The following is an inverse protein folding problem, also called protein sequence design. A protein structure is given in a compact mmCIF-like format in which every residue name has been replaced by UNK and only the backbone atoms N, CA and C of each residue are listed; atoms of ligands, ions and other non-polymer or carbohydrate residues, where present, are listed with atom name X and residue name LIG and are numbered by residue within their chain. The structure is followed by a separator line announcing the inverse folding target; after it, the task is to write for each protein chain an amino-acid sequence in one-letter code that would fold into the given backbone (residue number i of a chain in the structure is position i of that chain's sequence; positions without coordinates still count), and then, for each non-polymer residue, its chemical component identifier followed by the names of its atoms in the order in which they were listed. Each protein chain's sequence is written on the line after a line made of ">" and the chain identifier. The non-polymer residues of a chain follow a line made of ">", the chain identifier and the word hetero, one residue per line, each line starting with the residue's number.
data_IF_783108865634
#
_entry.id   IF_783108865634
#
_cell.length_a   1.000
_cell.length_b   1.000
_cell.length_c   1.000
_cell.angle_alpha   90.00
_cell.angle_beta   90.00
_cell.angle_gamma   90.00
#
_symmetry.space_group_name_H-M   'P 1'
#
loop_
_entity.id
_entity.type
_entity.pdbx_description
1 polymer ?
#
# COMPACT_ATOMS: atom_id res chain seq x y z
N UNK A 1 -3.56 19.43 6.10
CA UNK A 1 -3.01 18.99 5.44
C UNK A 1 -2.81 19.91 4.06
N UNK A 2 -3.88 20.12 3.79
CA UNK A 2 -3.22 20.52 2.11
C UNK A 2 -2.12 21.61 1.85
N UNK A 3 -1.72 22.18 3.20
CA UNK A 3 -0.57 23.28 3.05
C UNK A 3 0.87 22.47 2.59
N UNK A 4 0.58 21.14 3.71
CA UNK A 4 2.38 20.93 3.36
C UNK A 4 2.56 20.14 2.00
N UNK A 5 1.78 19.64 1.35
CA UNK A 5 1.37 19.21 -0.16
C UNK A 5 2.39 20.37 -0.90
N UNK A 6 1.93 21.56 -1.08
CA UNK A 6 2.24 22.71 -1.90
C UNK A 6 3.82 22.58 -1.10
N UNK A 7 4.19 23.07 0.12
CA UNK A 7 5.71 23.17 0.05
C UNK A 7 6.79 21.86 0.22
N UNK A 8 6.00 20.82 0.36
CA UNK A 8 6.61 19.62 -0.08
C UNK A 8 6.94 19.41 -1.78
N UNK A 9 5.74 19.96 -2.79
CA UNK A 9 5.93 19.88 -4.25
C UNK A 9 7.29 21.09 -4.54
N UNK A 10 7.38 22.01 -4.12
CA UNK A 10 7.86 23.34 -4.17
C UNK A 10 9.47 22.84 -3.89
N UNK A 11 9.90 21.75 -2.65
CA UNK A 11 11.37 21.53 -1.91
C UNK A 11 11.34 20.90 -3.11
N UNK A 12 10.62 19.41 -3.38
CA UNK A 12 11.28 18.68 -4.17
C UNK A 12 11.42 19.08 -5.68
N UNK A 13 11.09 19.99 -6.44
CA UNK A 13 11.40 20.67 -7.62
C UNK A 13 12.29 21.15 -7.81
N UNK A 14 12.60 21.43 -6.50
CA UNK A 14 14.07 22.26 -6.62
C UNK A 14 15.28 21.51 -5.99
N UNK A 15 15.13 19.97 -6.12
CA UNK A 15 16.02 18.91 -5.55
C UNK A 15 16.80 19.22 -4.35
N UNK A 16 16.00 19.98 -3.08
CA UNK A 16 16.39 20.34 -1.77
C UNK A 16 16.00 18.46 -0.73
N UNK A 17 17.19 18.25 -0.58
CA UNK A 17 16.82 17.13 0.66
C UNK A 17 15.56 17.43 1.89
N UNK A 18 14.92 16.58 2.28
CA UNK A 18 13.90 17.27 3.07
C UNK A 18 13.55 15.71 4.21
N UNK A 19 12.27 15.91 4.63
CA UNK A 19 11.69 15.17 5.87
C UNK A 19 10.73 15.64 6.66
N UNK A 20 9.68 14.53 6.79
CA UNK A 20 8.71 14.96 6.99
C UNK A 20 8.59 14.15 9.11
N UNK A 21 8.28 15.05 9.11
CA UNK A 21 8.22 15.02 10.94
C UNK A 21 7.09 14.88 11.49
N UNK A 22 6.99 13.95 12.58
CA UNK A 22 5.26 13.72 13.00
C UNK A 22 4.55 13.46 12.48
N UNK A 23 4.19 12.99 10.84
CA UNK A 23 3.24 12.39 10.29
C UNK A 23 3.70 10.51 9.73
N UNK A 24 2.87 10.07 10.00
CA UNK A 24 2.90 8.71 9.52
C UNK A 24 3.65 9.47 7.73
N UNK A 25 4.67 8.33 7.42
CA UNK A 25 5.08 8.82 5.73
C UNK A 25 3.61 7.96 5.27
N UNK A 26 3.39 8.63 4.01
CA UNK A 26 2.32 8.34 3.06
C UNK A 26 1.99 6.74 2.80
N UNK A 27 3.04 6.12 2.65
CA UNK A 27 3.37 4.61 2.47
C UNK A 27 3.06 3.64 3.94
N UNK A 28 3.40 4.33 5.14
CA UNK A 28 2.84 3.87 6.26
C UNK A 28 1.63 4.19 6.72
N UNK A 29 0.99 4.63 6.04
CA UNK A 29 -0.96 4.77 6.13
C UNK A 29 -1.70 3.50 5.72
N UNK A 30 -2.51 2.98 6.85
CA UNK A 30 -2.95 1.80 6.65
C UNK A 30 -3.53 1.59 5.47
N UNK A 31 -4.28 2.56 4.97
CA UNK A 31 -5.46 1.97 3.59
C UNK A 31 -3.79 1.62 2.43
N UNK A 32 -3.38 2.27 2.24
CA UNK A 32 -2.09 2.27 1.30
C UNK A 32 -1.38 1.03 1.75
N UNK A 33 -1.06 1.05 2.92
CA UNK A 33 -0.44 -0.55 3.25
C UNK A 33 -0.78 -1.37 2.70
N UNK A 34 -2.75 -1.76 3.03
CA UNK A 34 -3.61 -2.39 2.35
C UNK A 34 -3.58 -2.72 0.90
N UNK A 35 -3.52 -1.39 -0.02
CA UNK A 35 -3.54 -1.41 -0.92
C UNK A 35 -2.02 -2.35 -1.53
N UNK A 36 -0.81 -1.82 -1.29
CA UNK A 36 0.50 -1.90 -1.65
C UNK A 36 0.32 -3.22 -1.37
N UNK A 37 -0.39 -4.00 -0.39
CA UNK A 37 0.25 -5.53 0.03
C UNK A 37 -0.61 -6.35 -0.88
N UNK A 38 -1.92 -5.63 -1.39
CA UNK A 38 -2.17 -6.39 -3.02
C UNK A 38 -1.11 -6.54 -3.87
N UNK A 39 -0.82 -5.41 -4.32
CA UNK A 39 0.01 -4.71 -5.28
C UNK A 39 1.05 -6.19 -5.29
N UNK A 40 1.47 -6.14 -3.68
CA UNK A 40 2.81 -7.12 -3.76
C UNK A 40 2.13 -8.68 -3.58
N UNK A 41 1.23 -8.76 -3.33
CA UNK A 41 0.84 -10.34 -3.92
C UNK A 41 0.34 -10.68 -5.04
N UNK A 42 -0.07 -10.26 -5.48
CA UNK A 42 -0.25 -10.02 -7.44
C UNK A 42 1.08 -9.87 -8.09
N UNK A 43 2.10 -9.33 -7.88
CA UNK A 43 3.63 -9.94 -8.46
C UNK A 43 4.23 -10.88 -7.42
N UNK A 44 4.51 -10.95 -6.43
CA UNK A 44 4.69 -11.94 -5.83
C UNK A 44 3.89 -12.60 -4.97
N UNK A 45 2.80 -14.05 -5.69
CA UNK A 45 2.08 -14.61 -4.25
C UNK A 45 2.91 -15.58 -3.29
N UNK A 46 4.20 -15.81 -3.09
CA UNK A 46 5.04 -16.23 -2.22
C UNK A 46 4.92 -15.02 -1.20
N UNK A 47 4.57 -13.75 -1.06
CA UNK A 47 4.60 -13.01 -0.38
C UNK A 47 3.93 -13.14 1.03
N UNK A 48 4.14 -13.94 2.18
CA UNK A 48 3.66 -14.25 3.72
C UNK A 48 2.59 -13.01 4.05
N UNK A 49 4.00 -11.98 4.66
CA UNK A 49 2.92 -10.82 5.12
C UNK A 49 2.13 -10.54 4.34
N UNK A 50 2.28 -9.82 2.91
CA UNK A 50 1.18 -9.59 2.00
C UNK A 50 -0.12 -10.33 2.17
N UNK A 51 -0.05 -11.39 2.14
CA UNK A 51 -1.10 -12.46 2.19
C UNK A 51 -1.72 -12.77 3.08
N UNK A 52 -0.56 -12.50 4.61
CA UNK A 52 -1.50 -12.37 5.89
C UNK A 52 -2.04 -10.98 6.26
N UNK A 53 -1.48 -9.83 5.61
CA UNK A 53 -2.21 -8.82 5.67
C UNK A 53 -4.13 -9.05 4.87
N UNK A 54 -4.03 -9.28 3.79
CA UNK A 54 -4.85 -9.26 2.81
C UNK A 54 -5.85 -10.09 2.77
N UNK A 55 -5.98 -11.58 3.46
CA UNK A 55 -6.27 -12.70 3.01
C UNK A 55 -8.16 -11.96 3.27
N UNK A 56 -8.39 -11.44 4.56
CA UNK A 56 -9.23 -11.32 5.35
C UNK A 56 -9.86 -9.62 5.13
N UNK A 57 -9.15 -8.72 4.23
CA UNK A 57 -9.29 -7.48 4.16
C UNK A 57 -9.79 -6.99 2.63
N UNK A 58 -10.52 -6.73 2.27
CA UNK A 58 -11.84 -6.46 2.88
C UNK A 58 -12.59 -7.54 3.96
N UNK A 59 -13.61 -7.63 4.75
CA UNK A 59 -13.12 -8.39 5.40
C UNK A 59 -14.57 -9.69 4.43
N UNK A 60 -13.78 -10.77 4.94
CA UNK A 60 -14.42 -12.38 3.99
C UNK A 60 -14.57 -13.07 4.38
N UNK A 61 -15.18 -13.21 6.28
CA UNK A 61 -14.90 -14.20 7.09
C UNK A 61 -13.96 -15.01 6.92
N UNK A 62 -12.59 -14.98 6.66
CA UNK A 62 -11.42 -15.68 6.66
C UNK A 62 -11.15 -15.34 8.09
N UNK A 63 -11.11 -15.85 9.43
CA UNK A 63 -10.58 -15.05 10.67
C UNK A 63 -9.67 -15.89 11.13
N UNK A 64 -8.50 -15.55 12.06
CA UNK A 64 -7.32 -15.68 12.39
C UNK A 64 -7.25 -16.95 12.56
N UNK A 65 -7.98 -18.12 13.12
CA UNK A 65 -7.71 -19.23 13.45
C UNK A 65 -8.18 -20.30 12.06
N UNK A 66 -8.55 -19.72 10.79
CA UNK A 66 -8.27 -20.30 9.46
C UNK A 66 -6.85 -19.85 8.88
N UNK A 67 -6.12 -18.68 9.25
CA UNK A 67 -5.14 -18.26 8.65
C UNK A 67 -3.89 -18.98 10.07
N UNK A 68 -3.58 -19.49 10.96
CA UNK A 68 -2.97 -20.03 11.85
C UNK A 68 -3.22 -21.64 11.11
N UNK A 69 -4.23 -22.10 10.37
CA UNK A 69 -4.16 -23.46 10.14
C UNK A 69 -3.47 -23.68 9.15
N UNK A 70 -3.67 -22.17 8.14
CA UNK A 70 -2.85 -22.51 6.44
C UNK A 70 -1.71 -22.21 7.32
N UNK A 71 -1.15 -21.57 7.90
CA UNK A 71 0.68 -21.38 8.35
C UNK A 71 0.72 -22.98 9.03
N UNK A 72 0.49 -23.42 9.75
CA UNK A 72 0.81 -24.68 10.24
C UNK A 72 0.65 -25.49 8.85
N UNK A 73 -0.34 -25.55 7.97
CA UNK A 73 0.03 -26.78 7.06
C UNK A 73 1.20 -26.13 6.25
N UNK A 74 1.28 -25.43 5.57
CA UNK A 74 2.68 -24.37 5.08
C UNK A 74 3.89 -25.17 5.79
N UNK A 75 4.06 -24.70 6.94
CA UNK A 75 5.15 -24.78 7.20
C UNK A 75 5.14 -26.64 7.82
N UNK A 76 4.18 -27.31 7.23
CA UNK A 76 4.33 -28.62 7.52
C UNK A 76 4.88 -29.46 6.26
N UNK A 77 4.36 -28.96 5.36
CA UNK A 77 4.64 -29.49 3.95
C UNK A 77 5.81 -28.69 3.09
N UNK A 78 5.99 -27.51 3.88
CA UNK A 78 7.57 -26.58 3.61
C UNK A 78 7.18 -25.92 2.12
N UNK A 79 5.80 -25.67 1.97
CA UNK A 79 5.32 -24.51 1.05
C UNK A 79 5.05 -23.39 1.70
N UNK A 80 4.59 -22.56 0.14
CA UNK A 80 4.11 -21.45 0.91
C UNK A 80 2.42 -21.17 1.28
N UNK A 81 1.81 -20.23 2.07
CA UNK A 81 0.69 -19.78 2.20
C UNK A 81 0.14 -19.97 0.79
N UNK A 82 0.49 -19.57 -0.10
CA UNK A 82 -0.52 -18.97 -1.60
C UNK A 82 -0.62 -21.06 -2.05
N UNK A 83 0.71 -21.39 -2.09
CA UNK A 83 0.20 -22.64 -2.68
C UNK A 83 -0.58 -23.90 -1.71
N UNK A 84 -0.59 -23.74 -0.35
CA UNK A 84 -1.37 -24.24 0.52
C UNK A 84 -3.18 -23.89 0.30
N UNK A 85 -3.52 -22.81 -0.13
CA UNK A 85 -4.77 -22.21 -0.51
C UNK A 85 -5.28 -22.14 -1.90
N UNK A 86 -4.23 -22.52 -2.84
CA UNK A 86 -4.68 -22.72 -3.84
C UNK A 86 -4.42 -24.18 -4.14
N UNK A 87 -4.26 -25.16 -3.52
CA UNK A 87 -4.34 -26.77 -3.53
C UNK A 87 -4.89 -27.43 -2.23
N UNK A 88 -5.65 -26.50 -1.67
CA UNK A 88 -6.19 -26.45 -0.26
C UNK A 88 -6.38 -28.49 -0.06
N UNK A 89 -6.54 -29.12 -0.99
CA UNK A 89 -6.96 -30.60 -1.16
C UNK A 89 -5.77 -31.79 -0.79
N UNK A 90 -4.49 -30.77 -1.76
CA UNK A 90 -3.33 -31.68 -1.54
C UNK A 90 -2.71 -31.23 0.11
N UNK A 91 -2.90 -30.13 0.35
CA UNK A 91 -2.33 -29.89 1.88
C UNK A 91 -3.46 -30.72 3.05
N UNK A 92 -4.47 -31.07 2.64
CA UNK A 92 -4.83 -31.64 3.86
C UNK A 92 -5.42 -30.35 4.94
N UNK A 93 -5.88 -29.35 3.92
CA UNK A 93 -6.07 -28.10 4.97
C UNK A 93 -7.46 -28.52 6.35
N UNK A 94 -7.32 -28.15 7.35
CA UNK A 94 -8.36 -28.68 7.83
C UNK A 94 -9.67 -27.30 8.26
N UNK A 95 -10.20 -27.14 7.24
CA UNK A 95 -11.37 -26.39 7.22
C UNK A 95 -12.63 -26.60 6.77
N UNK A 96 -13.56 -25.99 7.00
CA UNK A 96 -15.12 -26.33 6.67
C UNK A 96 -15.26 -26.27 5.04
N UNK A 97 -16.44 -26.19 4.19
CA UNK A 97 -16.87 -26.13 2.84
C UNK A 97 -16.78 -24.68 2.83
N UNK A 98 -17.80 -24.09 3.91
CA UNK A 98 -18.04 -22.81 3.74
C UNK A 98 -16.76 -21.84 3.58
N UNK A 99 -15.38 -22.18 4.23
CA UNK A 99 -14.15 -21.41 4.54
C UNK A 99 -13.79 -22.16 3.64
N UNK A 100 -13.24 -22.85 2.86
CA UNK A 100 -12.92 -23.25 1.50
C UNK A 100 -13.72 -22.66 0.50
N UNK A 101 -14.84 -22.81 0.14
CA UNK A 101 -15.94 -21.23 -1.01
C UNK A 101 -14.80 -20.22 -0.93
N UNK A 102 -14.89 -19.51 0.76
CA UNK A 102 -14.50 -17.93 0.79
C UNK A 102 -13.02 -17.86 0.58
N UNK A 103 -11.75 -18.81 0.33
CA UNK A 103 -10.32 -19.08 0.22
C UNK A 103 -9.89 -18.94 -1.03
N UNK A 104 -10.84 -19.80 -1.66
CA UNK A 104 -11.26 -20.40 -3.21
C UNK A 104 -11.33 -18.74 -4.22
N UNK A 105 -12.67 -18.39 -3.75
CA UNK A 105 -12.82 -16.86 -3.98
C UNK A 105 -11.86 -15.81 -3.86
N UNK A 106 -11.03 -15.84 -2.71
CA UNK A 106 -10.06 -15.21 -3.06
C UNK A 106 -8.76 -15.28 -3.75
N UNK A 107 -8.56 -16.72 -3.49
CA UNK A 107 -7.75 -16.76 -4.65
C UNK A 107 -7.89 -16.96 -6.09
N UNK A 108 -9.16 -16.95 -6.33
CA UNK A 108 -9.41 -16.98 -7.92
C UNK A 108 -9.27 -14.90 -8.01
N UNK A 109 -9.87 -14.27 -7.49
CA UNK A 109 -9.28 -12.93 -7.60
C UNK A 109 -8.23 -12.21 -7.43
N UNK A 110 -7.19 -12.92 -6.80
CA UNK A 110 -5.48 -12.72 -6.50
C UNK A 110 -4.72 -13.41 -8.26
N UNK A 111 -5.49 -14.52 -8.52
CA UNK A 111 -5.15 -15.06 -9.77
C UNK A 111 -5.38 -14.25 -11.07
N UNK A 112 -7.02 -13.90 -11.02
CA UNK A 112 -6.77 -13.05 -12.21
C UNK A 112 -5.96 -11.71 -12.49
N UNK A 113 -5.35 -11.39 -10.97
CA UNK A 113 -4.73 -10.25 -11.37
C UNK A 113 -3.19 -10.44 -11.71
N UNK A 114 -3.14 -11.74 -11.42
CA UNK A 114 -1.85 -12.28 -11.82
C UNK A 114 -1.48 -12.23 -13.56
N UNK A 115 -2.91 -12.93 -13.82
CA UNK A 115 -2.55 -13.18 -15.01
C UNK A 115 -2.85 -11.69 -15.95
N UNK A 116 -3.26 -10.58 -15.25
CA UNK A 116 -3.01 -9.02 -16.22
C UNK A 116 -1.87 -8.43 -15.98
N UNK A 117 -0.56 -8.65 -15.04
CA UNK A 117 0.86 -8.25 -14.81
C UNK A 117 1.30 -7.99 -16.22
N UNK A 118 1.07 -8.96 -16.60
CA UNK A 118 1.72 -8.75 -18.47
C UNK A 118 0.82 -8.05 -19.78
N UNK A 119 -0.34 -7.60 -19.14
CA UNK A 119 -0.88 -6.98 -19.91
C UNK A 119 -1.66 -5.64 -19.61
N UNK A 120 -0.90 -5.75 -18.67
CA UNK A 120 -1.96 -3.55 -17.89
C UNK A 120 -0.37 -3.25 -17.49
N UNK A 121 -0.17 -1.72 -17.43
CA UNK A 121 0.54 -1.10 -16.79
C UNK A 121 0.01 -0.51 -15.05
N UNK A 122 0.84 -0.50 -14.64
CA UNK A 122 0.68 0.06 -12.72
C UNK A 122 -0.87 0.84 -12.46
N UNK A 123 -0.71 1.69 -13.51
CA UNK A 123 -2.34 2.35 -13.03
C UNK A 123 -3.23 1.65 -13.59
N UNK A 124 -3.78 0.92 -14.84
CA UNK A 124 -4.49 0.56 -14.54
C UNK A 124 -4.99 -0.94 -13.55
N UNK A 125 -3.73 -1.39 -13.36
CA UNK A 125 -3.63 -2.98 -12.93
C UNK A 125 -4.14 -2.23 -11.21
N UNK A 126 -3.18 -1.56 -11.02
CA UNK A 126 -3.76 -0.98 -9.00
C UNK A 126 -4.76 -0.56 -9.34
N UNK A 127 -5.40 0.10 -10.08
CA UNK A 127 -7.00 0.40 -10.01
C UNK A 127 -8.07 -0.32 -10.24
N UNK A 128 -7.85 -1.17 -10.84
CA UNK A 128 -8.22 -2.76 -11.04
C UNK A 128 -8.66 -3.80 -9.68
N UNK A 129 -7.45 -3.36 -8.89
CA UNK A 129 -7.39 -4.16 -7.88
C UNK A 129 -7.71 -3.69 -6.64
N UNK A 130 -7.67 -2.39 -6.66
CA UNK A 130 -8.56 -1.65 -5.61
C UNK A 130 -10.18 -1.47 -5.78
N UNK A 131 -10.54 -1.86 -7.00
CA UNK A 131 -12.20 -1.91 -7.74
C UNK A 131 -12.65 -3.51 -7.22
N UNK A 132 -12.09 -4.21 -7.74
CA UNK A 132 -12.33 -5.87 -7.61
C UNK A 132 -11.96 -6.58 -6.25
N UNK A 133 -11.17 -6.34 -5.65
CA UNK A 133 -10.79 -6.37 -4.29
C UNK A 133 -11.93 -6.37 -3.46
N UNK A 134 -13.00 -5.31 -3.21
CA UNK A 134 -13.97 -4.49 -2.84
C UNK A 134 -13.56 -3.22 -1.33
N UNK A 135 -11.70 -3.12 -1.93
CA UNK A 135 -11.01 -1.80 -1.36
C UNK A 135 -11.96 -0.69 -1.24
N UNK A 136 -12.43 -0.39 -2.48
CA UNK A 136 -13.64 0.72 -2.98
C UNK A 136 -14.71 0.60 -2.16
N UNK A 137 -15.15 0.06 -1.87
CA UNK A 137 -16.23 -0.21 -1.51
C UNK A 137 -16.58 -0.26 -0.26
N UNK A 138 -15.61 -0.64 0.73
CA UNK A 138 -15.25 -0.74 2.13
C UNK A 138 -15.02 0.47 2.71
N UNK A 139 -13.95 1.71 1.74
CA UNK A 139 -13.65 3.12 2.41
C UNK A 139 -14.73 4.03 2.11
N UNK A 140 -15.59 3.45 0.94
CA UNK A 140 -16.27 4.52 0.36
C UNK A 140 -17.97 4.30 1.30
N UNK A 141 -17.97 3.32 2.25
CA UNK A 141 -18.92 3.06 2.99
C UNK A 141 -18.68 3.95 4.11
N UNK A 142 -17.35 4.44 4.58
CA UNK A 142 -16.96 4.87 5.61
C UNK A 142 -17.41 6.52 5.79
N UNK A 143 -18.43 7.49 5.70
CA UNK A 143 -18.69 8.76 5.50
C UNK A 143 -17.94 9.72 6.80
N UNK A 144 -17.52 8.99 7.49
CA UNK A 144 -16.96 9.64 8.72
C UNK A 144 -15.53 11.05 8.19
N UNK A 145 -15.03 11.61 8.84
CA UNK A 145 -13.83 12.68 8.39
C UNK A 145 -12.62 11.59 8.33
N UNK A 146 -12.65 11.06 9.10
CA UNK A 146 -11.75 9.46 8.98
C UNK A 146 -11.53 8.40 7.89
N UNK A 147 -13.01 8.16 7.19
CA UNK A 147 -13.00 7.59 5.86
C UNK A 147 -13.29 8.40 5.21
N UNK A 148 -13.43 9.83 5.42
CA UNK A 148 -12.99 10.89 4.14
C UNK A 148 -11.48 10.80 3.54
N UNK A 149 -10.52 10.85 4.54
CA UNK A 149 -8.97 10.86 4.62
C UNK A 149 -8.41 10.03 4.18
N UNK A 150 -9.32 8.66 4.50
CA UNK A 150 -8.84 7.48 3.70
C UNK A 150 -8.51 6.98 2.01
N UNK A 151 -10.30 7.81 2.15
CA UNK A 151 -10.85 8.22 0.32
C UNK A 151 -9.52 8.84 -0.07
N UNK A 152 -9.14 10.04 0.24
CA UNK A 152 -8.33 11.35 -0.14
C UNK A 152 -7.15 10.29 -0.29
N UNK A 153 -6.27 9.57 0.52
CA UNK A 153 -5.32 8.65 0.71
C UNK A 153 -4.88 7.68 -0.90
N UNK A 154 -6.19 7.21 -0.97
CA UNK A 154 -6.18 6.09 -2.11
C UNK A 154 -6.49 6.79 -3.21
N UNK A 155 -7.02 7.83 -3.44
CA UNK A 155 -7.51 8.89 -4.61
C UNK A 155 -5.51 9.17 -5.03
N UNK A 156 -5.34 9.53 -3.93
CA UNK A 156 -3.68 10.24 -4.09
C UNK A 156 -2.94 9.22 -4.47
N UNK A 157 -2.82 8.28 -3.89
CA UNK A 157 -2.28 6.82 -4.25
C UNK A 157 -2.54 6.37 -6.02
N UNK A 158 -3.22 6.52 -6.27
CA UNK A 158 -3.77 6.19 -7.64
C UNK A 158 -3.29 7.66 -8.81
N UNK A 159 -3.14 8.64 -8.07
CA UNK A 159 -2.96 9.92 -8.85
C UNK A 159 -1.41 9.51 -9.02
N UNK A 160 -0.58 9.29 -7.93
CA UNK A 160 0.98 8.84 -7.71
C UNK A 160 1.42 7.47 -8.54
N UNK A 161 0.38 6.95 -8.86
CA UNK A 161 1.47 5.50 -9.95
C UNK A 161 0.53 5.86 -11.01
N UNK A 162 -0.22 7.08 -11.66
CA UNK A 162 -0.48 7.17 -12.64
C UNK A 162 0.39 7.93 -13.23
N UNK A 163 1.25 8.77 -12.44
CA UNK A 163 2.06 10.12 -12.28
C UNK A 163 3.73 8.89 -12.39
N UNK A 164 3.72 7.94 -12.72
CA UNK A 164 4.60 6.70 -12.12
C UNK A 164 4.90 6.70 -13.99
N UNK A 165 3.75 5.84 -14.28
CA UNK A 165 3.56 5.46 -15.65
C UNK A 165 3.50 6.60 -16.86
N UNK A 166 3.21 7.57 -16.21
CA UNK A 166 3.26 8.90 -17.44
C UNK A 166 4.50 9.02 -17.94
N UNK A 167 5.71 9.23 -16.52
CA UNK A 167 6.97 9.33 -16.55
C UNK A 167 7.79 8.59 -16.68
N UNK A 168 7.73 7.39 -16.65
CA UNK A 168 8.48 6.11 -17.05
C UNK A 168 7.72 5.77 -18.73
N UNK A 169 6.84 5.97 -19.35
CA UNK A 169 6.82 6.11 -20.63
C UNK A 169 7.39 7.10 -21.55
N UNK A 170 7.58 8.15 -20.88
CA UNK A 170 8.30 9.93 -21.90
C UNK A 170 10.15 9.20 -21.57
N UNK A 171 10.37 8.49 -20.70
CA UNK A 171 11.62 8.08 -20.54
C UNK A 171 11.94 6.45 -20.99
N UNK A 172 10.88 5.92 -21.78
CA UNK A 172 10.83 4.76 -22.64
C UNK A 172 10.81 3.39 -21.76
N UNK A 173 10.74 3.77 -20.47
CA UNK A 173 10.71 2.49 -19.43
C UNK A 173 9.86 1.66 -19.42
N UNK A 174 10.13 0.44 -18.74
CA UNK A 174 9.20 0.00 -17.99
C UNK A 174 7.88 0.70 -17.23
N UNK A 175 6.72 0.31 -17.39
CA UNK A 175 5.76 0.58 -16.33
C UNK A 175 4.87 0.10 -15.29
N UNK A 176 5.18 -1.47 -15.79
CA UNK A 176 5.11 -2.71 -15.15
C UNK A 176 4.56 -2.30 -13.52
N UNK A 177 3.53 -3.14 -12.84
CA UNK A 177 3.42 -3.29 -11.50
C UNK A 177 4.66 -3.00 -10.30
N UNK A 178 5.35 -4.38 -10.52
CA UNK A 178 6.86 -4.34 -10.59
C UNK A 178 8.05 -3.31 -10.02
N UNK A 179 7.55 -2.30 -11.21
CA UNK A 179 8.49 -1.31 -11.05
C UNK A 179 8.17 -0.14 -10.17
N UNK A 180 6.56 -0.02 -9.96
CA UNK A 180 6.50 0.50 -9.20
C UNK A 180 6.39 0.35 -7.72
N UNK A 181 6.64 -0.93 -7.38
CA UNK A 181 7.37 -1.65 -5.88
C UNK A 181 8.20 -1.56 -5.36
N UNK A 182 8.90 -1.77 -6.59
CA UNK A 182 10.35 -1.25 -6.30
C UNK A 182 10.75 0.14 -5.87
N UNK A 183 10.31 1.38 -6.95
CA UNK A 183 10.38 2.65 -6.54
C UNK A 183 9.49 2.83 -4.71
N UNK A 184 8.68 2.49 -4.64
CA UNK A 184 7.76 2.52 -3.17
C UNK A 184 8.70 2.29 -2.34
N UNK A 185 9.70 0.90 -2.29
CA UNK A 185 10.21 0.32 -1.40
C UNK A 185 11.38 1.38 -1.10
N UNK A 186 12.16 1.36 -2.15
CA UNK A 186 13.33 2.77 -2.08
C UNK A 186 12.76 4.19 -1.59
N UNK A 187 11.62 4.33 -1.72
CA UNK A 187 11.03 5.87 -1.03
C UNK A 187 10.69 5.09 0.45
N UNK A 188 10.23 4.10 0.94
CA UNK A 188 9.63 4.10 2.20
C UNK A 188 11.41 3.67 3.32
N UNK A 189 12.52 2.91 2.73
CA UNK A 189 13.49 2.82 3.09
C UNK A 189 14.26 4.53 3.53
N UNK A 190 14.10 5.62 2.56
CA UNK A 190 14.87 6.74 2.74
C UNK A 190 13.54 7.32 3.94
N UNK A 191 12.73 7.15 4.12
CA UNK A 191 12.14 7.63 5.43
C UNK A 191 12.55 7.15 6.67
N UNK A 192 13.14 5.76 6.54
CA UNK A 192 13.58 5.02 7.74
C UNK A 192 14.75 5.53 8.24
N UNK A 193 15.64 6.24 7.47
CA UNK A 193 16.85 6.26 7.43
C UNK A 193 16.83 7.70 8.05
N UNK A 194 17.25 7.55 9.54
CA UNK A 194 17.44 8.81 10.48
C UNK A 194 18.96 9.14 10.50
N UNK A 195 19.62 8.28 9.78
CA UNK A 195 21.00 8.72 10.17
C UNK A 195 21.98 9.68 9.54
N UNK A 196 21.52 10.71 8.72
CA UNK A 196 21.67 11.13 7.45
C UNK A 196 21.29 12.82 8.19
N UNK A 197 21.52 13.50 9.94
CA UNK A 197 21.44 14.66 10.39
C UNK A 197 21.76 16.02 8.95
N UNK A 198 22.19 16.00 8.48
CA UNK A 198 23.17 16.90 7.70
C UNK A 198 22.18 17.70 6.75
N UNK A 199 21.93 18.81 6.86
CA UNK A 199 20.93 19.50 5.83
C UNK A 199 19.78 19.47 4.57
N UNK A 200 18.73 18.51 5.89
CA UNK A 200 17.65 18.39 5.08
C UNK A 200 16.40 19.28 5.87
N UNK A 201 15.62 19.72 4.96
CA UNK A 201 14.58 20.71 5.72
C UNK A 201 13.48 19.60 6.32
N UNK A 202 13.44 20.10 7.32
CA UNK A 202 11.85 19.58 7.93
C UNK A 202 10.75 19.90 7.63
N UNK A 203 9.74 19.46 7.82
CA UNK A 203 8.32 19.29 6.88
C UNK A 203 7.62 18.87 8.43
N UNK A 204 6.79 20.06 9.12
CA UNK A 204 6.05 19.43 10.05
C UNK A 204 4.52 20.26 10.55
N UNK A 205 3.91 19.62 10.69
CA UNK A 205 2.69 20.49 11.58
C UNK A 205 2.86 21.31 12.85
N UNK A 206 2.23 22.50 12.92
CA UNK A 206 2.49 23.27 14.20
C UNK A 206 2.36 22.23 15.61
N UNK A 207 1.36 21.33 15.45
CA UNK A 207 1.06 20.56 16.65
C UNK A 207 2.57 19.53 16.73
N UNK A 208 2.91 19.02 15.61
CA UNK A 208 4.22 18.06 16.09
C UNK A 208 5.46 19.09 16.27
N UNK A 209 5.26 20.69 15.80
CA UNK A 209 6.77 21.16 16.19
C UNK A 209 6.16 21.94 17.79
N UNK A 210 5.46 21.49 18.77
CA UNK A 210 5.10 21.77 19.77
C UNK A 210 5.94 21.26 20.87
N UNK A 211 6.65 22.11 21.56
CA UNK A 211 8.22 21.89 22.64
C UNK A 211 9.51 21.46 22.12
N UNK A 212 9.48 21.81 20.63
CA UNK A 212 10.59 21.49 19.80
C UNK A 212 11.16 22.71 19.43
N UNK A 213 12.79 23.40 19.33
CA UNK A 213 13.18 24.47 18.96
C UNK A 213 14.17 24.11 17.99
N UNK A 214 14.05 25.67 16.63
CA UNK A 214 14.71 25.22 15.54
C UNK A 214 15.02 26.71 15.42
N UNK A 215 16.58 26.76 14.58
CA UNK A 215 17.14 28.01 14.28
C UNK A 215 16.35 28.64 14.16
N UNK A 216 16.20 28.13 12.49
CA UNK A 216 14.76 28.75 11.88
C UNK A 216 13.81 28.08 11.08
N UNK A 217 13.00 28.62 10.78
CA UNK A 217 11.35 28.47 11.15
C UNK A 217 10.78 29.11 10.01
N UNK A 218 9.79 28.38 8.70
CA UNK A 218 9.23 28.90 7.84
C UNK A 218 8.07 28.49 7.90
N UNK A 219 7.32 29.30 8.29
CA UNK A 219 5.62 29.25 8.10
C UNK A 219 4.77 29.06 6.96
N UNK A 220 4.10 28.48 6.35
CA UNK A 220 3.36 28.50 5.09
C UNK A 220 1.68 28.55 5.78
N UNK A 221 1.18 29.70 5.54
CA UNK A 221 -0.41 29.52 5.66
C UNK A 221 -1.14 29.54 4.32
N UNK A 222 -2.10 28.82 4.38
CA UNK A 222 -3.34 28.81 3.54
C UNK A 222 -4.34 29.63 4.13
N UNK A 223 -4.58 30.92 3.66
CA UNK A 223 -5.82 31.50 3.63
C UNK A 223 -7.01 30.53 3.64
N UNK A 224 -8.09 29.86 3.72
CA UNK A 224 -9.20 29.58 3.60
C UNK A 224 -9.73 30.71 3.77
N UNK A 225 -10.13 31.23 2.88
CA UNK A 225 -11.96 32.11 2.72
C UNK A 225 -12.70 31.62 2.53
#
# INVERSE_FOLDING_TARGET
>A
CACLVGSEMCIRDRGMPYRIYGGLSFYQRKEIKDVIAYCRLTVNPHDEEAFKRVVNYPARGIGQTTVDKIVSAASTDGVSLWEVVSRPEEHSLPVNKGTMGKLKAFTDIISGFIEKTELMDAAFLTQEIIRESGIMREIFQDVSPEGMSRQENVQELLSGVQEFVSRRLEEGQSTGLSDFLQEVSLLSDLDEDESDEQHKVTLMTIHSAKGLEFPVVSVSYTHLT
#
